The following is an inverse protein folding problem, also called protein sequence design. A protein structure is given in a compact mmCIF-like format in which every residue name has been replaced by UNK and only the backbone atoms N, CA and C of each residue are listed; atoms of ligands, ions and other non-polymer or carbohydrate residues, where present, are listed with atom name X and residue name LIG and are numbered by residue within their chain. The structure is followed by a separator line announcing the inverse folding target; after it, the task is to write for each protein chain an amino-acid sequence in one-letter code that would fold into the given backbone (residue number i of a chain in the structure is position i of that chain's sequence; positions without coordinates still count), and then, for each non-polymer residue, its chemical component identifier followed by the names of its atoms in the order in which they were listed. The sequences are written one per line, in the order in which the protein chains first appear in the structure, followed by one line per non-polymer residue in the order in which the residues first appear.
data_IF_552147974094
#
_entry.id   IF_552147974094
#
_cell.length_a   1.000
_cell.length_b   1.000
_cell.length_c   1.000
_cell.angle_alpha   90.00
_cell.angle_beta   90.00
_cell.angle_gamma   90.00
#
_symmetry.space_group_name_H-M   'P 1'
#
loop_
_entity.id
_entity.type
_entity.pdbx_description
1 polymer ?
#
# COMPACT_ATOMS: atom_id res chain seq x y z
N UNK A 1 -4.55 10.28 10.69
CA UNK A 1 -4.95 10.10 8.79
C UNK A 1 -5.02 11.19 8.10
N UNK A 2 -4.97 11.99 8.45
CA UNK A 2 -5.14 13.66 7.62
C UNK A 2 -3.41 13.53 7.24
N UNK A 3 -2.08 13.18 7.93
CA UNK A 3 -1.28 13.11 6.85
C UNK A 3 -0.93 12.07 5.94
N UNK A 4 -1.35 10.91 6.03
CA UNK A 4 -1.17 10.04 4.87
C UNK A 4 -2.15 10.49 3.77
N UNK A 5 -2.98 10.50 4.09
CA UNK A 5 -4.32 11.16 2.72
C UNK A 5 -3.50 12.43 2.29
N UNK A 6 -2.97 13.23 2.80
CA UNK A 6 -2.50 14.47 2.48
C UNK A 6 -1.35 14.12 1.63
N UNK A 7 -0.23 13.39 2.58
CA UNK A 7 1.26 13.23 1.82
C UNK A 7 0.52 12.21 0.86
N UNK A 8 0.11 11.07 0.30
CA UNK A 8 -0.04 10.68 -0.69
C UNK A 8 -0.92 11.82 -2.37
N UNK A 9 -1.79 12.57 -1.35
CA UNK A 9 -1.91 14.15 -2.44
C UNK A 9 -1.22 15.15 -3.12
N UNK A 10 -0.27 15.23 -2.44
CA UNK A 10 1.05 15.64 -2.07
C UNK A 10 2.19 15.29 -3.39
N UNK A 11 2.71 15.95 -4.53
CA UNK A 11 3.67 15.47 -5.29
C UNK A 11 4.77 15.20 -5.04
N UNK A 12 5.22 15.73 -3.95
CA UNK A 12 6.38 15.85 -3.26
C UNK A 12 6.28 15.21 -1.67
N UNK A 13 5.21 14.65 -1.63
CA UNK A 13 5.04 13.52 0.00
C UNK A 13 6.28 12.74 -0.04
N UNK A 14 6.27 12.13 0.80
CA UNK A 14 6.95 10.53 1.40
C UNK A 14 6.51 9.52 0.57
N UNK A 15 5.38 9.39 0.24
CA UNK A 15 4.65 8.22 -0.50
C UNK A 15 4.09 9.04 -2.07
N UNK A 16 4.56 10.02 -2.50
CA UNK A 16 4.60 9.91 -4.04
C UNK A 16 5.08 8.92 -5.12
N UNK A 17 6.23 8.25 -4.45
CA UNK A 17 7.06 6.94 -5.27
C UNK A 17 5.87 6.20 -5.21
N UNK A 18 5.13 5.90 -4.53
CA UNK A 18 3.52 5.06 -5.00
C UNK A 18 2.87 5.14 -6.11
N UNK A 19 2.53 6.22 -6.06
CA UNK A 19 2.11 7.38 -7.17
C UNK A 19 2.67 7.12 -8.73
N UNK A 20 3.96 7.19 -8.59
CA UNK A 20 4.63 6.73 -9.24
C UNK A 20 4.99 5.50 -9.91
N UNK A 21 5.04 4.88 -8.97
CA UNK A 21 4.63 3.01 -9.32
C UNK A 21 3.50 2.43 -9.87
N UNK A 22 2.79 3.29 -9.15
CA UNK A 22 1.39 2.80 -10.23
C UNK A 22 1.56 3.15 -11.53
N UNK A 23 1.41 4.26 -11.92
CA UNK A 23 1.69 5.10 -12.78
C UNK A 23 2.70 4.06 -14.13
N UNK A 24 3.70 3.48 -13.59
CA UNK A 24 4.91 2.75 -14.12
C UNK A 24 4.55 1.49 -14.77
N UNK A 25 3.74 1.03 -13.44
CA UNK A 25 2.72 -0.42 -13.81
C UNK A 25 1.77 -0.34 -14.73
N UNK A 26 1.38 0.84 -14.83
CA UNK A 26 0.09 0.90 -15.48
C UNK A 26 0.35 1.31 -16.87
N UNK A 27 1.43 2.03 -17.37
CA UNK A 27 2.16 1.82 -18.94
C UNK A 27 3.57 1.90 -19.01
N UNK A 28 4.04 1.06 -18.27
CA UNK A 28 5.95 0.78 -18.43
C UNK A 28 5.37 -0.46 -18.20
N UNK A 29 6.78 -1.99 -19.20
CA UNK A 29 7.04 -2.79 -18.66
C UNK A 29 8.03 -2.37 -16.87
N UNK A 30 7.60 -2.86 -15.93
CA UNK A 30 8.51 -3.02 -14.92
C UNK A 30 9.29 -4.04 -14.40
N UNK A 31 10.91 -4.11 -14.69
CA UNK A 31 12.19 -5.27 -14.24
C UNK A 31 12.77 -4.97 -12.89
N UNK A 32 12.07 -5.84 -11.68
CA UNK A 32 12.88 -5.86 -10.85
C UNK A 32 14.25 -6.91 -10.70
N UNK A 33 15.26 -6.05 -10.54
CA UNK A 33 16.53 -6.83 -10.18
C UNK A 33 17.88 -7.02 -10.34
N UNK A 34 18.42 -7.76 -9.50
CA UNK A 34 19.25 -7.39 -8.61
C UNK A 34 20.68 -6.86 -8.33
N UNK A 35 21.14 -6.11 -7.52
CA UNK A 35 22.40 -4.82 -8.15
C UNK A 35 23.01 -4.96 -8.93
N UNK A 36 23.44 -4.51 -10.29
CA UNK A 36 24.32 -4.20 -10.97
C UNK A 36 24.33 -5.46 -12.08
N UNK A 37 22.69 -6.36 -12.45
CA UNK A 37 22.71 -7.68 -12.74
C UNK A 37 21.14 -7.13 -13.68
N UNK A 38 21.83 -5.97 -14.67
CA UNK A 38 20.37 -5.52 -15.77
C UNK A 38 21.34 -6.54 -17.10
N UNK A 39 20.77 -7.75 -16.74
CA UNK A 39 20.88 -8.54 -18.26
C UNK A 39 20.03 -9.09 -18.59
N UNK A 40 19.77 -8.78 -20.35
CA UNK A 40 18.83 -8.96 -21.62
C UNK A 40 19.59 -9.56 -22.11
N UNK A 41 19.71 -10.74 -21.66
CA UNK A 41 20.46 -11.53 -22.81
C UNK A 41 19.52 -12.19 -24.22
N UNK A 42 18.63 -11.66 -24.52
CA UNK A 42 17.51 -11.97 -26.17
C UNK A 42 16.77 -10.67 -26.06
N UNK A 43 17.49 -9.07 -25.77
CA UNK A 43 16.95 -7.92 -26.17
C UNK A 43 15.38 -7.69 -25.83
N UNK A 44 14.86 -9.01 -24.72
CA UNK A 44 13.33 -8.98 -25.10
C UNK A 44 12.93 -7.58 -24.28
N UNK A 45 13.69 -6.22 -23.73
CA UNK A 45 13.03 -4.93 -23.78
C UNK A 45 12.85 -4.44 -24.66
N UNK A 46 13.67 -4.76 -25.67
CA UNK A 46 13.39 -3.36 -27.19
C UNK A 46 11.83 -4.15 -27.72
N UNK A 47 11.12 -4.75 -27.07
CA UNK A 47 9.34 -5.11 -27.56
C UNK A 47 8.47 -4.06 -26.83
N UNK A 48 9.33 -3.42 -25.77
CA UNK A 48 8.12 -2.44 -25.13
C UNK A 48 8.90 -1.33 -25.21
N UNK A 49 7.59 -0.44 -25.87
CA UNK A 49 8.03 1.30 -26.01
C UNK A 49 8.48 1.85 -24.39
N UNK A 50 8.36 1.11 -22.94
CA UNK A 50 9.00 1.72 -21.61
C UNK A 50 9.13 0.87 -20.99
N UNK A 51 10.62 0.86 -20.43
CA UNK A 51 10.64 -0.34 -19.44
C UNK A 51 11.71 0.22 -18.50
N UNK A 52 10.68 0.64 -16.68
CA UNK A 52 11.14 0.87 -16.08
C UNK A 52 12.14 -0.24 -14.87
N UNK A 53 13.35 0.12 -14.72
CA UNK A 53 14.01 -0.67 -13.74
C UNK A 53 14.35 -0.34 -12.76
N UNK A 54 13.95 -1.61 -11.93
CA UNK A 54 13.88 -0.86 -10.26
C UNK A 54 14.42 -2.21 -9.89
N UNK A 55 16.06 -1.61 -8.74
CA UNK A 55 16.64 -2.82 -7.64
C UNK A 55 15.60 -3.45 -6.82
N UNK A 56 15.79 -4.76 -6.78
CA UNK A 56 14.80 -5.44 -5.69
C UNK A 56 15.25 -4.83 -4.20
N UNK A 57 16.39 -4.26 -4.09
CA UNK A 57 16.54 -3.56 -2.67
C UNK A 57 15.43 -3.04 -2.25
N UNK A 58 15.27 -1.72 -2.85
CA UNK A 58 14.41 -0.45 -3.40
C UNK A 58 13.09 -0.96 -3.43
N UNK A 59 12.85 -1.87 -4.42
CA UNK A 59 11.63 -2.70 -4.51
C UNK A 59 10.97 -3.08 -3.40
N UNK A 60 11.92 -4.08 -2.86
CA UNK A 60 11.14 -4.57 -1.30
C UNK A 60 10.78 -3.55 0.15
N UNK A 61 11.96 -2.80 0.16
CA UNK A 61 11.83 -1.91 1.20
C UNK A 61 10.65 -0.90 0.86
N UNK A 62 10.31 -0.53 0.23
CA UNK A 62 8.88 0.42 -0.30
C UNK A 62 7.62 -0.50 -0.27
N UNK A 63 7.69 -1.85 -0.95
CA UNK A 63 6.85 -2.83 -0.90
C UNK A 63 6.45 -3.36 0.88
N UNK A 64 7.29 -2.84 1.59
CA UNK A 64 7.09 -3.70 2.93
C UNK A 64 6.53 -2.40 3.76
N UNK A 65 7.26 -1.36 3.40
CA UNK A 65 5.84 0.43 3.59
C UNK A 65 4.82 -0.12 3.50
N UNK A 66 4.51 -0.09 1.85
CA UNK A 66 3.35 -0.20 1.41
C UNK A 66 2.36 -0.91 2.29
N UNK A 67 3.12 -2.38 2.40
CA UNK A 67 2.11 -3.61 3.24
C UNK A 67 1.89 -3.32 4.84
N UNK A 68 2.51 -2.02 5.48
CA UNK A 68 2.49 -1.68 6.35
C UNK A 68 1.44 -0.10 6.38
N UNK A 69 1.28 0.35 5.79
CA UNK A 69 0.03 1.15 5.48
C UNK A 69 -0.98 0.84 5.03
N UNK A 70 -1.22 -0.55 4.15
CA UNK A 70 -2.53 -0.89 3.99
C UNK A 70 -3.22 -1.89 5.08
N UNK A 71 -2.41 -2.25 5.96
CA UNK A 71 -2.73 -2.90 7.07
C UNK A 71 -3.16 -2.13 7.87
N UNK A 72 -2.44 -0.77 8.59
CA UNK A 72 -2.73 0.09 9.37
C UNK A 72 -4.15 1.10 8.57
N UNK A 73 -4.50 1.30 7.37
CA UNK A 73 -5.64 1.62 7.16
C UNK A 73 -6.82 0.52 6.94
N UNK A 74 -6.36 -0.65 6.78
CA UNK A 74 -7.67 -1.65 7.33
C UNK A 74 -8.33 -1.61 8.24
N UNK A 75 -7.22 -2.08 9.23
CA UNK A 75 -7.57 -2.07 10.90
C UNK A 75 -8.15 -0.50 11.62
N UNK A 76 -7.72 0.40 10.69
CA UNK A 76 -8.25 1.93 11.30
C UNK A 76 -9.78 1.89 10.46
N UNK A 77 -9.88 1.51 9.63
CA UNK A 77 -11.33 1.29 8.84
C UNK A 77 -12.44 0.44 9.85
N UNK A 78 -11.61 -0.81 10.19
CA UNK A 78 -12.57 -1.78 10.91
C UNK A 78 -13.11 -1.27 12.05
N UNK A 79 -12.29 -0.12 12.88
CA UNK A 79 -12.50 0.30 14.08
C UNK A 79 -13.35 1.09 13.84
N UNK A 80 -13.03 2.52 12.95
CA UNK A 80 -13.99 3.54 12.40
C UNK A 80 -15.20 2.85 12.57
N UNK A 81 -15.90 1.73 11.26
CA UNK A 81 -17.07 1.22 11.06
C UNK A 81 -17.81 0.47 12.14
N UNK A 82 -16.40 -0.01 13.21
CA UNK A 82 -17.47 -0.38 14.47
C UNK A 82 -17.64 0.35 15.59
N UNK A 83 -17.01 1.52 15.55
CA UNK A 83 -17.49 3.03 16.59
C UNK A 83 -18.87 3.39 15.78
N UNK A 84 -18.72 3.78 14.43
CA UNK A 84 -20.05 4.68 13.96
C UNK A 84 -20.58 3.40 14.21
N UNK A 85 -21.03 2.27 13.72
CA UNK A 85 -21.59 1.14 14.00
C UNK A 85 -22.43 1.29 15.51
N UNK A 86 -21.52 1.40 16.64
CA UNK A 86 -22.28 1.02 17.82
C UNK A 86 -22.65 3.13 18.35
N UNK A 87 -22.50 3.60 17.88
CA UNK A 87 -23.57 4.76 17.88
C UNK A 87 -24.36 5.05 17.07
N UNK A 88 -24.67 4.09 16.45
CA UNK A 88 -25.84 3.65 15.83
C UNK A 88 -26.95 3.11 15.88
N UNK A 89 -26.81 2.41 17.23
CA UNK A 89 -27.76 1.05 17.73
C UNK A 89 -28.49 1.81 18.79
N UNK A 90 -29.86 1.45 18.18
CA UNK A 90 -31.11 1.64 18.98
C UNK A 90 -30.68 1.80 20.72
N UNK A 91 -31.75 2.65 21.50
CA UNK A 91 -31.52 1.99 22.80
C UNK A 91 -32.32 1.13 23.34
N UNK A 92 -32.63 -0.16 22.58
CA UNK A 92 -34.06 -0.46 22.79
C UNK A 92 -33.60 -2.09 22.43
N UNK A 93 -32.85 -2.30 21.20
CA UNK A 93 -31.98 -3.62 21.01
C UNK A 93 -30.83 -4.36 22.04
N UNK A 94 -31.21 -5.71 22.14
CA UNK A 94 -30.57 -6.37 23.10
C UNK A 94 -29.32 -6.49 22.19
N UNK A 95 -28.28 -6.02 22.03
CA UNK A 95 -27.08 -6.21 21.60
C UNK A 95 -25.95 -7.22 22.50
N UNK A 96 -25.62 -8.12 21.24
CA UNK A 96 -24.56 -9.35 21.55
C UNK A 96 -23.16 -8.96 21.42
N UNK A 97 -22.35 -8.26 22.73
CA UNK A 97 -21.06 -7.61 22.48
C UNK A 97 -20.04 -9.02 22.20
N UNK A 98 -19.55 -9.19 20.61
CA UNK A 98 -18.32 -9.70 20.62
C UNK A 98 -17.37 -8.98 20.83
N UNK A 99 -16.28 -9.43 22.45
CA UNK A 99 -15.13 -8.83 22.45
C UNK A 99 -14.10 -9.37 21.89
N UNK A 100 -13.45 -9.03 21.23
CA UNK A 100 -11.69 -9.35 20.48
C UNK A 100 -11.19 -8.83 21.75
N UNK A 101 -10.42 -9.71 22.34
CA UNK A 101 -9.52 -9.75 23.55
C UNK A 101 -8.22 -9.95 22.53
N UNK A 102 -7.31 -8.78 22.75
CA UNK A 102 -6.08 -8.25 22.45
C UNK A 102 -5.06 -9.57 23.38
N UNK A 103 -5.01 -10.44 22.95
CA UNK A 103 -4.37 -11.13 23.56
C UNK A 103 -2.19 -10.35 23.77
N UNK A 104 -2.25 -9.75 24.82
CA UNK A 104 -0.63 -9.33 24.63
C UNK A 104 -0.06 -10.60 25.14
N UNK A 105 1.22 -10.90 24.35
CA UNK A 105 2.41 -11.55 23.95
C UNK A 105 3.31 -11.12 24.85
#
# INVERSE_FOLDING_TARGET
MFSIAMDLNDNNGELAFFREWRNDLEHKLLVIHEKGMLVDLYNSYDFFDDVKFVEKEEFEQHLLQFMKIVKSAIILFMFTVRIEGKRNIPDDILTISKTIERKLL
#
